data_IF_848749529037
#
_entry.id   IF_848749529037
#
_cell.length_a   1.000
_cell.length_b   1.000
_cell.length_c   1.000
_cell.angle_alpha   90.00
_cell.angle_beta   90.00
_cell.angle_gamma   90.00
#
_symmetry.space_group_name_H-M   'P 1'
#
loop_
_entity.id
_entity.type
_entity.pdbx_description
1 polymer ?
#
# COMPACT_ATOMS: atom_id res chain seq x y z
N UNK A 1 17.87 -18.45 -2.97
CA UNK A 1 16.70 -17.69 -2.57
C UNK A 1 17.51 -16.26 -1.60
N UNK A 2 16.61 -15.19 -1.78
CA UNK A 2 17.18 -13.85 -1.09
C UNK A 2 16.66 -14.34 0.76
N UNK A 3 17.36 -14.13 1.60
CA UNK A 3 16.59 -14.27 2.78
C UNK A 3 15.42 -13.19 3.00
N UNK A 4 14.63 -13.78 3.47
CA UNK A 4 13.00 -13.10 3.47
C UNK A 4 13.08 -11.75 4.62
N UNK A 5 13.97 -11.56 4.94
CA UNK A 5 14.30 -9.83 5.27
C UNK A 5 14.47 -9.13 4.36
N UNK A 6 15.79 -9.40 3.50
CA UNK A 6 16.09 -8.80 2.17
C UNK A 6 15.17 -8.56 1.21
N UNK A 7 14.37 -9.32 1.08
CA UNK A 7 12.94 -9.33 0.07
C UNK A 7 11.76 -8.41 0.53
N UNK A 8 11.53 -8.46 1.84
CA UNK A 8 10.76 -7.48 2.47
C UNK A 8 11.30 -6.09 2.47
N UNK A 9 12.63 -5.82 3.02
CA UNK A 9 13.07 -4.49 2.43
C UNK A 9 12.87 -3.97 1.32
N UNK A 10 13.36 -5.26 0.02
CA UNK A 10 13.51 -4.78 -1.29
C UNK A 10 12.17 -4.34 -1.76
N UNK A 11 10.85 -4.77 -1.54
CA UNK A 11 9.26 -4.93 -1.60
C UNK A 11 9.03 -3.57 -1.18
N UNK A 12 9.70 -3.42 0.47
CA UNK A 12 9.15 -1.91 1.07
C UNK A 12 9.45 -0.85 0.15
N UNK A 13 10.79 -1.16 0.21
CA UNK A 13 11.13 -0.01 -1.04
C UNK A 13 10.80 0.33 -2.31
N UNK A 14 10.54 -0.28 -3.02
CA UNK A 14 9.30 -0.26 -3.99
C UNK A 14 8.31 0.11 -4.37
N UNK A 15 7.91 -0.41 -2.77
CA UNK A 15 6.20 0.34 -2.78
C UNK A 15 6.60 1.96 -2.05
N UNK A 16 7.33 2.05 -1.52
CA UNK A 16 7.98 3.12 -1.17
C UNK A 16 7.91 4.58 -2.37
N UNK A 17 9.12 4.02 -3.06
CA UNK A 17 8.78 4.56 -4.91
C UNK A 17 7.82 4.62 -5.23
N UNK A 18 6.77 4.04 -5.07
CA UNK A 18 5.31 3.99 -6.09
C UNK A 18 4.44 4.73 -4.96
N UNK A 19 4.21 4.61 -3.71
CA UNK A 19 3.92 6.04 -2.94
C UNK A 19 4.62 7.34 -2.74
N UNK A 20 5.24 7.22 -3.15
CA UNK A 20 6.34 8.80 -3.19
C UNK A 20 6.22 9.17 -4.62
N UNK A 21 5.43 8.52 -5.87
CA UNK A 21 5.26 9.10 -7.23
C UNK A 21 3.64 9.17 -7.38
N UNK A 22 3.07 8.40 -6.87
CA UNK A 22 1.80 8.77 -6.27
C UNK A 22 1.64 9.92 -5.08
N UNK A 23 1.05 10.57 -4.13
CA UNK A 23 1.61 11.79 -3.62
C UNK A 23 1.93 13.14 -4.14
N UNK A 24 3.03 12.83 -5.37
CA UNK A 24 3.57 13.99 -6.12
C UNK A 24 2.13 14.22 -7.53
N UNK A 25 2.19 12.99 -8.07
CA UNK A 25 0.59 13.44 -8.77
C UNK A 25 -0.34 13.81 -8.49
N UNK A 26 -0.97 13.76 -7.10
CA UNK A 26 -1.87 13.95 -6.43
C UNK A 26 -1.69 15.37 -6.17
N UNK A 27 -0.84 15.96 -6.33
CA UNK A 27 -0.56 17.45 -5.65
C UNK A 27 -1.35 18.41 -6.96
N UNK A 28 -1.84 17.97 -8.22
CA UNK A 28 -1.92 18.31 -9.25
C UNK A 28 -3.60 18.02 -9.35
N UNK A 29 -4.25 17.25 -8.54
CA UNK A 29 -5.66 17.14 -7.93
C UNK A 29 -6.49 18.15 -6.84
N UNK A 30 -8.00 18.39 -7.26
CA UNK A 30 -8.29 19.06 -6.51
C UNK A 30 -8.57 18.41 -5.22
N UNK A 31 -8.81 17.31 -4.55
CA UNK A 31 -8.91 16.69 -3.29
C UNK A 31 -7.26 16.32 -3.17
N UNK A 32 -6.45 16.66 -3.46
CA UNK A 32 -4.58 16.40 -3.18
C UNK A 32 -4.42 16.34 -1.84
N UNK A 33 -5.45 17.03 -0.71
CA UNK A 33 -5.32 17.21 0.45
C UNK A 33 -5.65 16.31 1.54
N UNK A 34 -6.74 15.01 0.55
CA UNK A 34 -6.98 13.86 1.21
C UNK A 34 -5.72 12.93 0.82
N UNK A 35 -5.52 12.44 -0.46
CA UNK A 35 -4.62 11.88 -0.89
C UNK A 35 -3.16 12.08 -0.76
N UNK A 36 -2.87 13.07 -0.74
CA UNK A 36 -1.18 13.73 -0.20
C UNK A 36 -1.24 12.50 0.88
N UNK A 37 -1.70 13.57 2.23
CA UNK A 37 -1.21 12.42 3.47
C UNK A 37 -0.81 10.87 3.37
N UNK A 38 -2.45 10.55 2.67
CA UNK A 38 -2.42 9.00 2.65
C UNK A 38 -0.88 8.15 2.18
N UNK A 39 -0.43 9.08 1.08
CA UNK A 39 0.29 8.60 0.35
C UNK A 39 2.00 8.85 0.48
N UNK A 40 2.12 9.95 1.21
CA UNK A 40 3.21 10.68 1.88
C UNK A 40 3.45 9.19 3.10
N UNK A 41 3.17 9.51 4.43
CA UNK A 41 2.70 8.76 5.38
C UNK A 41 3.23 7.20 4.58
N UNK A 42 2.34 6.54 3.61
CA UNK A 42 2.86 5.04 3.21
C UNK A 42 3.97 5.09 3.02
N UNK A 43 4.67 5.93 2.33
CA UNK A 43 5.83 6.02 1.82
C UNK A 43 7.30 6.22 2.44
N UNK A 44 6.76 6.98 3.91
CA UNK A 44 7.35 7.17 5.12
C UNK A 44 7.59 6.08 5.65
N UNK A 45 6.82 5.37 6.43
CA UNK A 45 6.71 4.28 6.21
C UNK A 45 7.16 2.84 5.78
N UNK A 46 6.92 2.94 4.55
CA UNK A 46 7.96 1.80 3.77
C UNK A 46 9.16 2.34 3.75
N UNK A 47 9.47 3.54 3.46
CA UNK A 47 11.07 3.78 3.11
C UNK A 47 12.20 3.30 5.13
N UNK A 48 11.00 3.74 6.15
CA UNK A 48 11.89 4.15 7.48
C UNK A 48 11.99 2.33 7.97
N UNK A 49 11.29 1.65 7.89
CA UNK A 49 10.89 0.05 7.81
C UNK A 49 12.41 -0.59 7.76
N UNK A 50 13.67 -0.22 7.90
CA UNK A 50 14.91 -0.51 7.79
C UNK A 50 15.40 0.11 9.53
N UNK A 51 15.18 1.13 9.94
CA UNK A 51 15.54 2.01 11.62
C UNK A 51 15.10 1.10 12.76
N UNK A 52 15.25 0.06 13.26
CA UNK A 52 15.07 0.05 14.71
C UNK A 52 14.92 0.67 15.46
N UNK A 53 15.29 2.14 15.27
CA UNK A 53 14.82 2.96 16.45
C UNK A 53 13.79 3.69 16.69
N UNK A 54 12.99 3.77 15.24
CA UNK A 54 11.66 4.71 15.44
C UNK A 54 10.75 3.65 15.37
N UNK A 55 10.47 2.50 15.70
CA UNK A 55 9.20 1.20 16.25
C UNK A 55 8.16 1.85 16.41
N UNK A 56 8.19 2.86 17.93
CA UNK A 56 7.20 3.58 18.29
C UNK A 56 6.11 4.97 17.48
N UNK A 57 7.19 5.39 17.17
CA UNK A 57 6.57 6.41 15.87
C UNK A 57 5.87 6.30 14.89
N UNK A 58 6.64 4.88 14.24
CA UNK A 58 6.39 4.30 12.64
C UNK A 58 5.05 3.48 13.02
N UNK A 59 4.79 2.80 14.03
CA UNK A 59 3.86 2.36 14.53
C UNK A 59 2.26 3.15 14.68
N UNK A 60 2.82 4.54 15.44
CA UNK A 60 1.40 5.36 14.77
C UNK A 60 1.23 6.21 14.11
N UNK A 61 2.19 6.35 13.16
CA UNK A 61 2.08 6.60 12.00
C UNK A 61 1.53 5.69 10.76
N UNK A 62 1.39 4.39 10.77
CA UNK A 62 1.05 3.43 10.11
C UNK A 62 -0.30 3.24 10.85
N UNK A 63 -0.85 3.51 11.79
CA UNK A 63 -2.29 3.65 12.12
C UNK A 63 -2.50 4.31 11.85
N UNK A 64 -2.20 5.91 11.81
CA UNK A 64 -3.01 6.88 10.98
C UNK A 64 -2.99 6.96 9.78
N UNK A 65 -2.28 6.32 8.79
CA UNK A 65 -2.27 6.02 8.02
C UNK A 65 -3.25 5.09 7.36
N UNK A 66 -3.15 3.92 8.25
CA UNK A 66 -4.81 3.02 7.87
C UNK A 66 -5.56 3.28 8.01
N UNK A 67 -5.51 4.02 9.13
CA UNK A 67 -7.43 5.15 8.93
C UNK A 67 -7.80 5.67 8.17
N UNK A 68 -6.80 6.59 7.84
CA UNK A 68 -7.04 7.52 6.83
C UNK A 68 -7.47 6.57 5.32
N UNK A 69 -6.27 5.82 4.99
CA UNK A 69 -6.55 4.70 3.77
C UNK A 69 -7.93 4.19 4.47
N UNK A 70 -8.66 3.62 5.44
CA UNK A 70 -9.31 2.65 4.93
C UNK A 70 -10.93 4.18 4.89
N UNK A 71 -11.03 4.97 5.65
CA UNK A 71 -11.55 6.26 5.32
C UNK A 71 -11.63 6.37 4.01
N UNK A 72 -10.85 6.89 2.74
CA UNK A 72 -10.55 7.46 1.82
C UNK A 72 -11.52 6.22 1.02
N UNK A 73 -10.84 4.71 1.13
CA UNK A 73 -11.37 3.70 0.39
C UNK A 73 -13.08 3.47 0.56
N UNK A 74 -13.34 3.88 1.54
CA UNK A 74 -14.78 4.15 1.49
C UNK A 74 -15.63 5.00 0.81
N UNK A 75 -14.87 6.73 1.10
CA UNK A 75 -14.85 7.71 0.44
C UNK A 75 -15.37 7.07 -0.80
N UNK A 76 -14.39 6.56 -1.74
CA UNK A 76 -14.61 6.12 -3.01
C UNK A 76 -15.02 5.25 -3.76
N UNK A 77 -15.29 4.22 -2.44
CA UNK A 77 -16.11 2.75 -2.85
C UNK A 77 -17.71 3.72 -2.83
N UNK A 78 -18.59 4.70 -1.85
CA UNK A 78 -19.25 4.80 -1.99
C UNK A 78 -19.60 6.48 -3.30
N UNK A 79 -18.19 7.00 -4.06
CA UNK A 79 -18.57 7.66 -4.83
C UNK A 79 -18.97 6.66 -6.41
N UNK A 80 -17.96 5.80 -6.43
CA UNK A 80 -18.28 4.71 -7.44
C UNK A 80 -19.74 4.05 -7.80
N UNK A 81 -20.71 3.84 -6.20
CA UNK A 81 -21.31 3.40 -6.21
C UNK A 81 -22.58 4.88 -6.76
N UNK A 82 -22.36 5.58 -6.08
CA UNK A 82 -23.50 6.94 -6.67
C UNK A 82 -23.33 7.32 -7.70
N UNK A 83 -22.27 7.50 -8.58
CA UNK A 83 -21.74 8.02 -9.82
C UNK A 83 -22.55 7.05 -11.04
N UNK A 84 -22.34 5.66 -10.63
CA UNK A 84 -22.85 4.47 -11.29
C UNK A 84 -21.64 4.17 -12.57
N UNK A 85 -20.65 4.78 -12.33
CA UNK A 85 -19.49 5.04 -13.20
C UNK A 85 -18.53 3.40 -13.46
N UNK A 86 -18.47 2.89 -12.41
CA UNK A 86 -18.10 1.58 -12.34
C UNK A 86 -17.99 0.54 -11.31
N UNK A 87 -18.40 -1.31 -11.50
CA UNK A 87 -18.55 -1.99 -10.99
C UNK A 87 -18.07 -1.88 -9.55
N UNK A 88 -18.19 -2.63 -8.55
CA UNK A 88 -17.50 -2.88 -7.31
C UNK A 88 -16.56 -3.60 -7.85
N UNK A 89 -16.25 -4.58 -8.01
CA UNK A 89 -14.71 -5.45 -9.17
C UNK A 89 -14.20 -4.68 -10.39
N UNK A 90 -14.65 -3.61 -10.93
CA UNK A 90 -14.03 -2.79 -11.75
C UNK A 90 -12.67 -2.88 -11.66
N UNK A 91 -11.81 -2.78 -12.31
CA UNK A 91 -10.40 -3.05 -12.45
C UNK A 91 -9.75 -1.76 -13.84
N UNK A 92 -10.78 -1.31 -14.61
CA UNK A 92 -10.29 -0.49 -15.30
C UNK A 92 -9.35 0.78 -14.54
N UNK A 93 -8.50 0.85 -14.95
CA UNK A 93 -7.82 2.10 -14.52
C UNK A 93 -8.10 3.33 -15.58
N UNK A 94 -8.87 3.01 -16.59
CA UNK A 94 -9.06 4.56 -17.15
C UNK A 94 -10.40 5.55 -16.48
N UNK A 95 -10.99 5.12 -15.41
CA UNK A 95 -11.62 5.61 -14.90
C UNK A 95 -10.65 6.13 -13.75
N UNK A 96 -10.88 7.03 -13.26
CA UNK A 96 -10.56 7.77 -11.84
C UNK A 96 -10.74 7.53 -10.57
N UNK A 97 -11.84 6.87 -10.27
CA UNK A 97 -12.39 5.95 -9.60
C UNK A 97 -11.96 5.13 -9.14
N UNK A 98 -11.73 4.09 -9.36
CA UNK A 98 -10.97 2.98 -10.00
C UNK A 98 -9.57 2.80 -9.35
N UNK A 99 -8.59 3.86 -10.30
CA UNK A 99 -7.09 4.42 -9.63
C UNK A 99 -7.36 4.60 -8.53
N UNK A 100 -7.97 5.50 -7.82
CA UNK A 100 -8.14 6.35 -5.87
C UNK A 100 -8.31 4.63 -5.43
N UNK A 101 -9.89 4.13 -5.48
CA UNK A 101 -9.79 3.15 -4.90
C UNK A 101 -8.70 1.72 -5.28
N UNK A 102 -7.94 1.69 -5.92
CA UNK A 102 -7.02 0.76 -5.87
C UNK A 102 -5.56 1.43 -5.01
N UNK A 103 -5.49 2.24 -5.19
CA UNK A 103 -4.24 3.00 -4.70
C UNK A 103 -4.68 2.91 -3.17
N UNK A 104 -5.90 3.54 -2.69
CA UNK A 104 -6.30 3.20 -1.23
C UNK A 104 -6.08 2.05 -0.84
N UNK A 105 -6.39 1.12 -1.17
CA UNK A 105 -6.79 -0.53 -0.99
C UNK A 105 -4.85 -0.66 -0.88
N UNK A 106 -4.12 -0.68 -1.73
CA UNK A 106 -3.06 -0.89 -1.92
C UNK A 106 -2.20 -0.43 -0.60
N UNK A 107 -2.41 1.06 0.08
CA UNK A 107 -2.13 1.26 1.10
C UNK A 107 -2.11 1.01 1.98
N UNK A 108 -3.63 0.37 2.76
CA UNK A 108 -4.46 -0.55 3.41
C UNK A 108 -3.50 -1.73 3.60
N UNK A 109 -3.72 -2.49 2.95
CA UNK A 109 -2.97 -3.58 3.02
C UNK A 109 -1.08 -3.32 3.40
N UNK A 110 -0.77 -2.67 2.42
CA UNK A 110 0.63 -2.22 2.80
C UNK A 110 1.02 -1.80 4.29
N UNK A 111 0.42 -0.99 5.03
CA UNK A 111 0.34 -0.55 6.43
C UNK A 111 -0.22 -1.70 7.65
N UNK A 112 -1.30 -2.62 6.95
CA UNK A 112 -1.64 -3.61 7.85
C UNK A 112 0.09 -5.12 7.95
N UNK A 113 0.51 -5.29 6.56
CA UNK A 113 1.54 -5.65 6.72
C UNK A 113 2.83 -5.23 7.53
N UNK A 114 2.85 -3.83 7.37
CA UNK A 114 3.59 -3.42 8.40
C UNK A 114 3.45 -3.30 9.70
N UNK A 115 2.43 -3.07 10.39
CA UNK A 115 1.81 -3.29 11.68
C UNK A 115 1.71 -4.96 12.27
N UNK A 116 1.79 -5.93 11.07
CA UNK A 116 1.92 -7.47 11.60
C UNK A 116 3.28 -7.38 11.81
N UNK A 117 4.15 -6.66 11.26
CA UNK A 117 5.73 -6.94 10.84
C UNK A 117 6.19 -6.63 12.48
N UNK A 118 5.51 -5.17 12.87
CA UNK A 118 5.94 -4.62 14.05
C UNK A 118 5.18 -4.69 15.59
N UNK A 119 4.42 -5.79 15.21
CA UNK A 119 3.55 -6.36 16.30
C UNK A 119 4.16 -7.44 16.94
N UNK A 120 5.53 -7.64 17.31
CA UNK A 120 5.94 -8.79 18.03
C UNK A 120 5.95 -8.73 19.56
N UNK A 121 5.42 -10.34 19.97
CA UNK A 121 4.92 -10.40 21.59
C UNK A 121 6.27 -10.59 22.01
N UNK A 122 6.27 -10.22 23.22
CA UNK A 122 7.21 -10.99 24.74
C UNK A 122 7.89 -11.92 24.63
N UNK A 123 7.44 -12.83 24.48
CA UNK A 123 7.86 -14.62 24.65
C UNK A 123 8.53 -15.02 23.66
N UNK A 124 9.78 -15.02 25.22
CA UNK A 124 11.20 -15.82 24.10
C UNK A 124 11.07 -17.33 23.67
N UNK A 125 10.65 -18.05 23.85
CA UNK A 125 10.67 -19.91 24.01
C UNK A 125 10.04 -20.17 21.90
N UNK A 126 9.02 -19.66 21.78
CA UNK A 126 8.22 -19.70 20.94
C UNK A 126 8.14 -18.95 19.43
N UNK A 127 9.92 -18.36 19.90
CA UNK A 127 10.29 -17.23 19.41
C UNK A 127 11.13 -17.17 17.79
N UNK A 128 11.23 -18.53 17.81
CA UNK A 128 12.31 -18.81 16.64
C UNK A 128 11.47 -19.35 15.28
N UNK A 129 10.40 -20.75 16.43
CA UNK A 129 9.76 -20.99 14.95
C UNK A 129 8.66 -20.43 14.25
N UNK A 130 7.78 -19.45 14.85
CA UNK A 130 6.89 -18.59 14.62
C UNK A 130 7.41 -17.13 13.77
N UNK A 131 8.45 -16.51 13.88
CA UNK A 131 9.23 -15.66 13.70
C UNK A 131 9.78 -16.07 12.18
N UNK A 132 9.95 -16.68 11.97
CA UNK A 132 10.78 -17.21 10.47
C UNK A 132 9.56 -17.41 9.58
N UNK A 133 8.36 -18.22 10.43
CA UNK A 133 7.32 -18.56 9.12
C UNK A 133 6.60 -16.77 9.45
N UNK A 134 5.89 -16.18 10.08
CA UNK A 134 5.71 -14.89 10.08
C UNK A 134 6.23 -14.08 9.30
N UNK A 135 7.45 -13.93 9.28
CA UNK A 135 8.12 -13.00 8.54
C UNK A 135 8.74 -13.52 6.86
N UNK A 136 8.24 -14.81 6.50
CA UNK A 136 8.09 -15.14 5.02
C UNK A 136 6.72 -14.89 4.79
N UNK A 137 5.47 -15.05 5.67
CA UNK A 137 4.38 -14.41 4.96
C UNK A 137 3.84 -13.00 4.64
N UNK A 138 4.99 -11.98 5.96
CA UNK A 138 4.69 -10.43 5.20
C UNK A 138 5.22 -10.60 4.48
N UNK A 139 6.64 -11.27 4.19
CA UNK A 139 7.42 -11.20 2.40
C UNK A 139 6.89 -11.18 1.43
N UNK A 140 6.38 -12.54 1.73
CA UNK A 140 5.52 -13.22 0.08
C UNK A 140 4.51 -12.37 0.09
N UNK A 141 3.28 -11.72 1.63
CA UNK A 141 2.59 -10.67 1.19
C UNK A 141 2.89 -9.26 0.75
N UNK A 142 4.18 -8.49 1.03
CA UNK A 142 4.77 -7.35 0.24
C UNK A 142 5.28 -7.74 -1.37
N UNK A 143 5.46 -8.98 -1.34
CA UNK A 143 6.11 -9.19 -2.59
C UNK A 143 5.21 -8.97 -3.32
N UNK A 144 3.76 -9.93 -3.50
CA UNK A 144 2.72 -9.79 -3.96
C UNK A 144 1.70 -8.89 -4.26
N UNK A 145 2.21 -7.87 -3.07
CA UNK A 145 1.76 -6.43 -3.17
C UNK A 145 2.41 -5.64 -4.18
N UNK A 146 3.82 -5.76 -4.13
CA UNK A 146 4.26 -5.28 -5.47
C UNK A 146 4.17 -5.70 -7.22
N UNK A 147 4.13 -7.03 -7.08
CA UNK A 147 3.45 -7.47 -8.27
C UNK A 147 2.19 -7.04 -8.81
N UNK A 148 1.49 -6.96 -8.02
CA UNK A 148 0.02 -6.37 -8.13
C UNK A 148 -0.10 -5.27 -8.75
N UNK A 149 1.01 -3.81 -7.57
CA UNK A 149 0.66 -3.10 -7.90
C UNK A 149 1.69 -2.05 -8.89
N UNK A 150 2.93 -2.84 -9.52
CA UNK A 150 3.33 -2.68 -10.96
C UNK A 150 2.32 -3.62 -12.01
N UNK A 151 2.08 -4.42 -11.32
CA UNK A 151 1.86 -5.49 -12.82
C UNK A 151 0.12 -5.00 -13.14
N UNK A 152 -0.57 -4.36 -12.71
CA UNK A 152 -1.58 -4.08 -13.03
C UNK A 152 -1.91 -3.10 -14.07
N UNK A 153 -0.83 -1.58 -13.75
CA UNK A 153 -0.61 -0.19 -14.98
C UNK A 153 -0.01 -1.06 -15.80
N UNK A 154 1.13 -1.98 -15.81
CA UNK A 154 1.88 -3.26 -17.22
C UNK A 154 0.63 -3.70 -17.56
N UNK A 155 0.05 -4.72 -17.61
CA UNK A 155 -0.91 -5.16 -18.34
C UNK A 155 -2.21 -4.00 -19.13
N UNK A 156 -2.48 -3.65 -18.17
CA UNK A 156 -3.30 -2.30 -18.67
C UNK A 156 -2.91 -1.44 -20.12
N UNK A 157 -1.42 -0.96 -19.55
CA UNK A 157 -1.10 0.30 -20.61
C UNK A 157 -0.29 -0.39 -21.78
N UNK A 158 0.08 -1.71 -21.50
CA UNK A 158 0.92 -2.41 -22.87
C UNK A 158 0.22 -3.70 -23.30
N UNK A 159 -0.87 -4.48 -22.53
CA UNK A 159 -1.47 -4.83 -23.06
C UNK A 159 -2.89 -4.78 -23.72
N UNK A 160 -3.69 -3.87 -22.71
CA UNK A 160 -4.56 -3.72 -23.22
C UNK A 160 -4.53 -2.18 -23.91
N UNK A 161 -3.82 -1.58 -24.20
CA UNK A 161 -4.14 -0.37 -24.59
C UNK A 161 -4.57 0.99 -24.35
N UNK A 162 -5.21 0.60 -22.81
CA UNK A 162 -6.18 1.54 -22.38
C UNK A 162 -5.82 3.13 -22.65
N UNK A 163 -6.76 3.74 -22.66
CA UNK A 163 -6.74 5.05 -23.12
C UNK A 163 -7.06 5.56 -21.48
N UNK A 164 -6.49 6.84 -21.07
CA UNK A 164 -6.93 7.33 -19.60
C UNK A 164 -8.15 8.59 -20.31
N UNK A 165 -9.27 8.81 -18.90
CA UNK A 165 -10.17 8.98 -18.84
C UNK A 165 -9.86 10.60 -17.80
N UNK A 166 -9.52 11.48 -18.11
CA UNK A 166 -9.24 12.28 -17.20
C UNK A 166 -11.06 13.55 -16.69
#
# INVERSE_FOLDING_TARGET
MAKPRNLFTCCSLLMAIMFGFSSSVQLNDPDWYFWFPLYACACIVNLLNWRISAKGYIKHVAQVALCLGVLLFIKVVVEGYVRKIAGLWSLDLAERVVREKTGSLLAVISMVLHLVCLSEPVDAKQRKKRKIVGRGVVAYGMAGLVAFSYGLPFVFFVIQKGEMRF
#
